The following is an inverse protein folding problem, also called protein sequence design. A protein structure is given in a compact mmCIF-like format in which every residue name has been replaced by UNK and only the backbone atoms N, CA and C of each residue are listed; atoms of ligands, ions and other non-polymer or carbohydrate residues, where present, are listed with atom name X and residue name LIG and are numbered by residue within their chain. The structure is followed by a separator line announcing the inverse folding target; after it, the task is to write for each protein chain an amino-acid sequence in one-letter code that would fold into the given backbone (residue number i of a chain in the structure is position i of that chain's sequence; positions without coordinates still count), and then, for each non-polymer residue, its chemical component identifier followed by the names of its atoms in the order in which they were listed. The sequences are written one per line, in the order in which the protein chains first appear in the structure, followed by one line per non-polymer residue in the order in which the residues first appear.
data_IF_963319453154
#
_entry.id   IF_963319453154
#
_cell.length_a   1.000
_cell.length_b   1.000
_cell.length_c   1.000
_cell.angle_alpha   90.00
_cell.angle_beta   90.00
_cell.angle_gamma   90.00
#
_symmetry.space_group_name_H-M   'P 1'
#
loop_
_entity.id
_entity.type
_entity.pdbx_description
1 polymer ?
#
# COMPACT_ATOMS: atom_id res chain seq x y z
N UNK A 1 7.60 -8.22 21.86
CA UNK A 1 7.92 -7.26 20.78
C UNK A 1 7.70 -7.65 19.22
N UNK A 2 6.72 -8.79 18.90
CA UNK A 2 6.26 -8.75 17.29
C UNK A 2 4.67 -7.78 17.56
N UNK A 3 4.01 -7.42 18.48
CA UNK A 3 2.50 -7.03 18.37
C UNK A 3 2.98 -5.43 18.02
N UNK A 4 3.37 -5.25 18.92
CA UNK A 4 3.97 -3.20 18.51
C UNK A 4 4.46 -3.19 17.05
N UNK A 5 5.34 -4.08 16.41
CA UNK A 5 5.63 -4.14 15.43
C UNK A 5 4.49 -4.43 14.02
N UNK A 6 3.85 -5.16 14.49
CA UNK A 6 2.46 -5.48 13.74
C UNK A 6 1.73 -4.24 13.80
N UNK A 7 1.01 -3.80 14.77
CA UNK A 7 0.76 -2.52 14.99
C UNK A 7 1.12 -1.65 14.18
N UNK A 8 2.26 -0.72 14.60
CA UNK A 8 3.04 -0.24 13.35
C UNK A 8 2.93 -0.54 11.79
N UNK A 9 3.57 -1.76 11.52
CA UNK A 9 3.40 -1.84 9.85
C UNK A 9 2.11 -1.79 9.45
N UNK A 10 0.64 -2.14 9.66
CA UNK A 10 -0.64 -2.09 9.64
C UNK A 10 -0.99 -0.72 9.30
N UNK A 11 -0.33 0.32 10.74
CA UNK A 11 -0.74 1.68 10.42
C UNK A 11 0.03 2.36 9.32
N UNK A 12 0.98 2.06 9.39
CA UNK A 12 1.69 2.78 7.80
C UNK A 12 0.98 2.42 6.48
N UNK A 13 0.90 0.99 6.48
CA UNK A 13 0.08 0.06 5.49
C UNK A 13 -1.51 0.69 5.25
N UNK A 14 -2.09 1.33 5.99
CA UNK A 14 -3.02 1.73 6.53
C UNK A 14 -2.96 3.62 5.53
N UNK A 15 -2.40 4.19 6.16
CA UNK A 15 -1.96 5.60 5.31
C UNK A 15 -1.24 4.90 4.06
N UNK A 16 -0.66 4.59 3.63
CA UNK A 16 0.15 4.34 2.26
C UNK A 16 -0.95 3.72 1.64
N UNK A 17 -2.21 3.02 1.66
CA UNK A 17 -3.55 2.51 0.88
C UNK A 17 -3.90 3.53 0.61
N UNK A 18 -4.43 4.59 1.70
CA UNK A 18 -5.53 5.50 1.26
C UNK A 18 -4.84 6.67 0.63
N UNK A 19 -3.25 7.12 0.47
CA UNK A 19 -2.59 7.73 0.10
C UNK A 19 -3.21 7.58 -1.72
N UNK A 20 -2.56 6.44 -1.74
CA UNK A 20 -2.67 5.13 -2.77
C UNK A 20 -4.52 5.78 -3.79
N UNK A 21 -5.07 5.24 -3.27
CA UNK A 21 -6.58 5.12 -3.40
C UNK A 21 -7.27 6.16 -3.49
N UNK A 22 -6.76 7.71 -2.60
CA UNK A 22 -7.23 9.43 -3.31
C UNK A 22 -6.31 9.36 -4.35
N UNK A 23 -5.17 9.19 -4.75
CA UNK A 23 -4.66 9.38 -6.36
C UNK A 23 -5.24 8.49 -7.69
N UNK A 24 -5.57 7.50 -7.41
CA UNK A 24 -6.24 6.27 -8.04
C UNK A 24 -7.40 7.45 -8.21
N UNK A 25 -8.35 7.25 -7.09
CA UNK A 25 -9.28 8.03 -7.10
C UNK A 25 -10.07 9.46 -8.27
N UNK A 26 -8.41 10.08 -7.87
CA UNK A 26 -8.45 11.38 -8.53
C UNK A 26 -8.42 11.37 -9.79
N UNK A 27 -7.27 10.50 -10.10
CA UNK A 27 -7.23 10.95 -11.63
C UNK A 27 -8.09 9.73 -12.25
N UNK A 28 -8.53 8.67 -11.80
CA UNK A 28 -9.34 7.58 -12.99
C UNK A 28 -10.70 7.29 -12.34
N UNK A 29 -11.30 8.64 -11.61
CA UNK A 29 -13.08 8.44 -10.90
C UNK A 29 -12.64 7.40 -10.01
N UNK A 30 -14.17 6.85 -9.14
CA UNK A 30 -14.63 6.74 -7.52
C UNK A 30 -14.38 5.36 -8.32
N UNK A 31 -14.64 4.36 -9.18
CA UNK A 31 -14.14 3.02 -9.33
C UNK A 31 -13.02 3.01 -10.03
N UNK A 32 -11.74 3.77 -10.18
CA UNK A 32 -10.41 3.23 -10.43
C UNK A 32 -9.68 2.68 -9.88
N UNK A 33 -10.06 2.55 -8.27
CA UNK A 33 -9.53 1.57 -7.37
C UNK A 33 -9.75 0.01 -7.90
N UNK A 34 -11.28 0.12 -8.51
CA UNK A 34 -11.38 -1.29 -8.51
C UNK A 34 -10.77 -1.77 -10.22
N UNK A 35 -10.94 -0.87 -11.09
CA UNK A 35 -11.06 -1.47 -11.89
C UNK A 35 -8.98 -0.90 -12.65
N UNK A 36 -8.28 -0.42 -11.89
CA UNK A 36 -7.12 -0.60 -12.41
C UNK A 36 -6.20 -1.00 -10.51
N UNK A 37 -6.75 -0.69 -9.60
CA UNK A 37 -6.09 -1.31 -8.69
C UNK A 37 -4.52 -2.35 -8.69
N UNK A 38 -4.68 -3.28 -9.34
CA UNK A 38 -3.81 -4.50 -9.71
C UNK A 38 -2.98 -4.25 -11.50
N UNK A 39 -3.60 -3.30 -11.95
CA UNK A 39 -3.29 -3.06 -13.54
C UNK A 39 -2.45 -1.77 -13.25
N UNK A 40 -1.03 -1.62 -14.69
CA UNK A 40 -0.73 -0.41 -14.83
C UNK A 40 -0.53 0.97 -14.84
N UNK A 41 -2.50 1.35 -15.21
CA UNK A 41 -3.27 2.49 -14.28
C UNK A 41 -3.10 2.17 -13.28
N UNK A 42 -2.84 1.68 -12.53
CA UNK A 42 -2.96 1.66 -11.04
C UNK A 42 -1.51 2.20 -10.49
N UNK A 43 -0.67 1.91 -11.02
CA UNK A 43 0.99 1.94 -10.44
C UNK A 43 1.10 3.52 -10.77
N UNK A 44 0.47 4.10 -11.84
CA UNK A 44 0.65 5.73 -12.27
C UNK A 44 2.56 5.82 -13.24
N UNK A 45 2.44 6.50 -13.86
CA UNK A 45 3.83 6.97 -14.60
C UNK A 45 4.33 7.44 -13.55
N UNK A 46 5.87 6.70 -14.50
CA UNK A 46 7.30 7.72 -13.22
C UNK A 46 7.32 8.93 -13.42
N UNK A 47 7.48 9.64 -12.32
CA UNK A 47 7.47 11.13 -11.88
C UNK A 47 5.80 11.45 -11.13
N UNK A 48 4.74 10.60 -11.38
CA UNK A 48 4.04 11.26 -10.89
C UNK A 48 3.67 10.90 -9.47
N UNK A 49 2.76 11.29 -8.81
CA UNK A 49 2.16 11.69 -7.41
C UNK A 49 1.65 10.01 -7.13
N UNK A 50 1.19 9.94 -8.02
CA UNK A 50 0.09 8.24 -7.93
C UNK A 50 1.33 7.40 -8.23
N UNK A 51 2.40 7.68 -8.76
CA UNK A 51 3.41 6.27 -8.77
C UNK A 51 4.26 6.59 -7.53
N UNK A 52 4.77 7.67 -6.94
CA UNK A 52 5.17 8.15 -5.33
C UNK A 52 4.21 7.40 -4.54
N UNK A 53 2.88 7.17 -4.31
CA UNK A 53 2.07 6.70 -3.71
C UNK A 53 1.96 5.08 -3.66
N UNK A 54 1.63 4.97 -5.15
CA UNK A 54 2.52 2.82 -5.61
C UNK A 54 3.22 2.82 -4.82
N UNK A 55 4.31 3.16 -4.78
CA UNK A 55 5.72 2.80 -4.79
C UNK A 55 5.81 3.15 -2.92
N UNK A 56 5.31 3.81 -1.84
CA UNK A 56 5.49 3.79 -0.67
C UNK A 56 4.38 2.51 -0.33
N UNK A 57 3.18 2.52 -0.93
CA UNK A 57 2.31 0.98 -0.24
C UNK A 57 3.09 0.29 -0.89
N UNK A 58 3.72 0.27 -1.35
CA UNK A 58 4.59 -1.28 -2.06
C UNK A 58 5.67 -1.67 -0.61
N UNK A 59 6.45 -0.56 -0.13
CA UNK A 59 7.23 -1.12 1.14
C UNK A 59 6.54 -1.12 1.60
N UNK A 60 5.43 -0.53 2.42
CA UNK A 60 4.68 -0.62 3.33
C UNK A 60 3.96 -1.98 3.07
N UNK A 61 3.35 -2.42 2.14
CA UNK A 61 3.10 -3.85 2.39
C UNK A 61 4.37 -5.01 2.30
N UNK A 62 5.31 -4.76 1.81
CA UNK A 62 6.88 -5.60 2.32
C UNK A 62 6.63 -5.57 3.49
N UNK A 63 7.19 -4.69 4.07
CA UNK A 63 7.21 -4.37 5.41
C UNK A 63 6.40 -5.36 6.31
N UNK A 64 4.74 -4.70 6.37
CA UNK A 64 4.07 -5.59 7.02
C UNK A 64 4.31 -7.01 6.92
N UNK A 65 3.96 -7.67 5.65
CA UNK A 65 4.15 -9.00 5.69
C UNK A 65 5.27 -9.87 6.21
N UNK A 66 6.71 -8.82 6.06
CA UNK A 66 7.82 -9.55 6.76
C UNK A 66 6.97 -9.94 8.69
N UNK A 67 6.68 -8.51 9.17
CA UNK A 67 6.37 -9.04 10.35
C UNK A 67 5.60 -10.11 10.40
N UNK A 68 4.40 -9.88 9.21
CA UNK A 68 3.05 -11.33 10.11
C UNK A 68 3.68 -12.28 10.02
N UNK A 69 5.05 -13.10 8.77
CA UNK A 69 5.49 -13.83 8.50
C UNK A 69 6.22 -14.36 9.60
N UNK A 70 7.30 -13.47 10.08
CA UNK A 70 7.81 -13.65 11.17
C UNK A 70 6.66 -14.07 12.53
N UNK A 71 5.78 -13.43 12.91
CA UNK A 71 4.78 -13.87 13.90
C UNK A 71 4.26 -15.00 13.40
N UNK A 72 4.02 -15.31 12.49
CA UNK A 72 3.58 -16.61 12.07
C UNK A 72 4.02 -17.81 12.48
N UNK A 73 6.05 -17.88 12.11
CA UNK A 73 6.57 -18.48 12.43
C UNK A 73 6.86 -18.58 14.20
N UNK A 74 7.05 -17.44 14.79
CA UNK A 74 7.34 -18.18 15.90
C UNK A 74 6.13 -17.99 16.81
N UNK A 75 4.93 -18.28 16.38
CA UNK A 75 4.24 -19.14 17.52
C UNK A 75 3.92 -20.32 17.20
#
# INVERSE_FOLDING_TARGET
MNAQCLIETEHRLALADRAWRAEVRRLHGPDGVLLHGYGPLGMGEPGTRQRTAYEVRRVAIAAWRQVRTRGMTAA
#
